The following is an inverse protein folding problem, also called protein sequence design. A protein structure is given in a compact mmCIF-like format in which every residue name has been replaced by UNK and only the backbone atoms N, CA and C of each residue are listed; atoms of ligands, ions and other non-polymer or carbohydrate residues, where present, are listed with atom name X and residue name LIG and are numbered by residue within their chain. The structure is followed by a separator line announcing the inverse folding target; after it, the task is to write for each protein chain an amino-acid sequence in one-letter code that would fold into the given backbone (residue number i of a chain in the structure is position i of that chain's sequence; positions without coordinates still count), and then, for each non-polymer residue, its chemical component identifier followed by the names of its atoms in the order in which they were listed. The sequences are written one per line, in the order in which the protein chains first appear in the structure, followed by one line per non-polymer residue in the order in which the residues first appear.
data_IF_244555248457
#
_entry.id   IF_244555248457
#
_cell.length_a   1.000
_cell.length_b   1.000
_cell.length_c   1.000
_cell.angle_alpha   90.00
_cell.angle_beta   90.00
_cell.angle_gamma   90.00
#
_symmetry.space_group_name_H-M   'P 1'
#
loop_
_entity.id
_entity.type
_entity.pdbx_description
1 polymer ?
#
# COMPACT_ATOMS: atom_id res chain seq x y z
N UNK A 1 6.14 21.66 -5.45
CA UNK A 1 6.06 20.34 -4.78
C UNK A 1 5.24 19.83 -5.60
N UNK A 2 5.96 18.19 -5.83
CA UNK A 2 5.47 16.93 -7.02
C UNK A 2 4.59 16.20 -5.66
N UNK A 3 3.58 16.17 -5.86
CA UNK A 3 2.77 15.26 -4.95
C UNK A 3 2.13 13.78 -5.27
N UNK A 4 2.40 12.91 -4.91
CA UNK A 4 2.30 11.34 -5.00
C UNK A 4 1.17 10.72 -4.45
N UNK A 5 0.80 10.28 -5.45
CA UNK A 5 -0.36 9.61 -4.78
C UNK A 5 -0.40 7.60 -5.07
N UNK A 6 -0.31 7.15 -3.69
CA UNK A 6 0.09 6.16 -3.53
C UNK A 6 -1.49 5.06 -2.75
N UNK A 7 -1.20 4.11 -3.41
CA UNK A 7 -2.23 2.77 -3.10
C UNK A 7 -1.30 1.77 -2.83
N UNK A 8 -2.00 0.98 -1.57
CA UNK A 8 -1.13 -0.23 -0.87
C UNK A 8 -2.52 -1.32 -1.23
N UNK A 9 -2.64 -2.52 -1.21
CA UNK A 9 -3.56 -3.94 -1.20
C UNK A 9 -2.28 -4.90 -0.49
N UNK A 10 -2.88 -5.45 0.61
CA UNK A 10 -2.16 -6.46 1.14
C UNK A 10 -2.38 -7.59 1.04
N UNK A 11 -2.18 -8.94 1.08
CA UNK A 11 -2.38 -10.35 0.89
C UNK A 11 -1.81 -11.45 1.73
N UNK A 12 -2.61 -12.17 2.41
CA UNK A 12 -1.63 -13.02 2.72
C UNK A 12 -3.16 -13.45 4.27
N UNK A 13 -2.42 -14.27 5.12
CA UNK A 13 -3.33 -14.85 6.25
C UNK A 13 -3.98 -13.54 6.48
N UNK A 14 -4.76 -13.68 7.89
CA UNK A 14 -5.53 -12.70 8.52
C UNK A 14 -5.34 -12.71 9.81
N UNK A 15 -4.59 -13.71 10.35
CA UNK A 15 -3.55 -13.20 12.09
C UNK A 15 -2.54 -12.50 11.70
N UNK A 16 -1.58 -12.69 10.52
CA UNK A 16 -0.35 -11.65 9.99
C UNK A 16 -1.06 -10.26 9.35
N UNK A 17 -1.99 -10.19 8.68
CA UNK A 17 -2.64 -8.54 8.62
C UNK A 17 -2.94 -7.96 9.39
N UNK A 18 -4.10 -8.62 10.43
CA UNK A 18 -4.14 -8.17 12.12
C UNK A 18 -2.92 -8.23 12.59
N UNK A 19 -1.38 -8.18 12.33
CA UNK A 19 -0.56 -8.01 13.37
C UNK A 19 0.16 -6.97 12.45
N UNK A 20 -0.29 -6.89 11.26
CA UNK A 20 0.38 -6.06 10.24
C UNK A 20 -0.47 -4.41 10.32
N UNK A 21 -1.66 -4.29 10.56
CA UNK A 21 -2.46 -3.47 11.30
C UNK A 21 -1.90 -2.66 12.12
N UNK A 22 -1.89 -3.89 13.31
CA UNK A 22 -1.39 -3.03 14.77
C UNK A 22 -0.27 -2.55 14.97
N UNK A 23 0.85 -2.95 14.02
CA UNK A 23 2.44 -2.38 14.42
C UNK A 23 2.97 -1.47 13.17
N UNK A 24 2.09 -1.32 12.61
CA UNK A 24 2.31 -0.59 11.23
C UNK A 24 1.54 0.55 11.08
N UNK A 25 0.63 1.05 11.97
CA UNK A 25 -0.08 2.05 11.61
C UNK A 25 -0.40 2.67 13.80
N UNK A 26 0.00 3.81 13.22
CA UNK A 26 -0.73 4.44 14.96
C UNK A 26 -1.73 6.01 14.68
N UNK A 27 -2.10 6.12 15.19
CA UNK A 27 -3.33 7.53 15.32
C UNK A 27 -2.44 8.61 15.16
N UNK A 28 -2.51 9.50 14.12
CA UNK A 28 -1.67 10.30 14.14
C UNK A 28 -2.23 11.91 15.34
N UNK A 29 -0.80 12.43 15.44
CA UNK A 29 -0.89 13.36 16.80
C UNK A 29 -1.26 14.37 16.19
N UNK A 30 -1.40 14.76 14.73
CA UNK A 30 -1.80 15.67 13.61
C UNK A 30 -3.36 16.00 14.03
N UNK A 31 -3.91 14.86 14.40
CA UNK A 31 -5.47 14.94 14.14
C UNK A 31 -6.11 16.28 15.66
N UNK A 32 -5.16 16.31 16.84
CA UNK A 32 -5.36 16.97 17.86
C UNK A 32 -5.39 18.65 17.43
N UNK A 33 -5.30 19.19 16.23
CA UNK A 33 -5.13 20.45 15.96
C UNK A 33 -6.09 20.98 15.14
N UNK A 34 -6.84 21.68 15.55
CA UNK A 34 -7.74 22.32 15.24
C UNK A 34 -7.41 23.25 14.19
N UNK A 35 -6.71 23.47 13.40
CA UNK A 35 -6.48 24.27 11.85
C UNK A 35 -7.49 23.99 10.53
N UNK A 36 -8.29 25.24 10.69
CA UNK A 36 -9.08 25.70 9.81
C UNK A 36 -9.18 25.95 8.65
N UNK A 37 -7.95 25.67 8.00
CA UNK A 37 -7.48 25.92 7.02
C UNK A 37 -7.10 24.78 6.16
N UNK A 38 -7.41 23.61 5.55
CA UNK A 38 -7.67 22.38 4.71
C UNK A 38 -6.33 20.84 5.40
N UNK A 39 -6.37 20.88 6.54
CA UNK A 39 -6.26 19.83 7.15
C UNK A 39 -7.21 18.63 7.60
N UNK A 40 -7.98 18.08 6.12
CA UNK A 40 -8.24 17.15 6.37
C UNK A 40 -7.56 15.62 6.30
N UNK A 41 -8.44 14.88 6.92
CA UNK A 41 -7.64 13.43 6.51
C UNK A 41 -6.49 12.77 7.19
N UNK A 42 -5.59 13.14 8.11
CA UNK A 42 -4.35 12.36 8.24
C UNK A 42 -5.09 11.22 9.79
N UNK A 43 -5.95 10.16 9.64
CA UNK A 43 -6.29 9.44 10.74
C UNK A 43 -5.18 8.70 11.33
N UNK A 44 -4.23 8.45 10.67
CA UNK A 44 -3.00 7.37 11.15
C UNK A 44 -1.84 7.80 10.16
N UNK A 45 -0.45 7.66 11.12
CA UNK A 45 0.43 7.03 10.44
C UNK A 45 1.39 6.20 10.69
N UNK A 46 1.88 5.91 9.16
CA UNK A 46 2.32 4.65 8.62
C UNK A 46 3.82 4.46 9.56
N UNK A 47 4.01 3.33 10.57
CA UNK A 47 5.01 3.15 11.52
C UNK A 47 5.85 1.87 10.81
N UNK A 48 7.07 2.03 11.05
CA UNK A 48 7.97 0.54 10.83
C UNK A 48 7.79 0.17 11.96
N UNK A 49 7.49 -1.05 12.20
CA UNK A 49 7.70 -2.10 13.48
C UNK A 49 9.26 -2.12 14.12
N UNK A 50 9.26 -1.81 15.15
CA UNK A 50 10.92 -1.70 15.67
C UNK A 50 11.21 -3.47 16.14
N UNK A 51 12.19 -3.70 15.27
CA UNK A 51 12.77 -5.19 15.32
C UNK A 51 12.46 -6.26 16.60
N UNK A 52 12.75 -5.46 17.77
CA UNK A 52 12.56 -6.05 19.09
C UNK A 52 11.42 -5.56 20.12
N UNK A 53 10.31 -4.85 19.76
CA UNK A 53 9.46 -4.12 20.83
C UNK A 53 7.75 -4.41 20.44
N UNK A 54 6.66 -4.77 21.41
CA UNK A 54 5.70 -4.93 20.66
C UNK A 54 4.57 -3.71 20.60
N UNK A 55 5.28 -2.49 20.77
CA UNK A 55 5.10 -1.22 20.01
C UNK A 55 5.58 -0.83 18.67
N UNK A 56 4.66 0.10 18.32
CA UNK A 56 4.45 0.89 16.83
C UNK A 56 6.37 1.52 17.12
N UNK A 57 7.40 1.23 15.93
CA UNK A 57 8.54 1.86 16.05
C UNK A 57 8.47 3.23 15.32
N UNK A 58 9.42 3.77 15.09
CA UNK A 58 9.33 5.31 14.67
C UNK A 58 8.46 5.97 13.71
N UNK A 59 7.50 6.84 13.71
CA UNK A 59 6.82 7.14 12.30
C UNK A 59 7.61 7.15 11.55
N UNK A 60 7.67 7.04 10.30
CA UNK A 60 7.90 7.42 9.19
C UNK A 60 7.20 9.05 8.88
N UNK A 61 8.22 9.68 9.48
CA UNK A 61 7.41 11.09 9.38
C UNK A 61 7.17 11.96 8.34
N UNK A 62 6.04 12.90 8.86
CA UNK A 62 5.41 14.28 8.59
C UNK A 62 5.35 14.56 7.05
N UNK A 63 5.19 13.69 6.19
CA UNK A 63 5.18 13.60 4.80
C UNK A 63 3.97 12.85 4.25
N UNK A 64 3.37 12.26 4.84
CA UNK A 64 2.33 11.51 4.35
C UNK A 64 1.01 11.98 4.95
N UNK A 65 -0.42 12.14 4.03
CA UNK A 65 -1.47 12.58 3.86
C UNK A 65 -2.87 11.93 3.14
N UNK A 66 -3.74 12.72 3.26
CA UNK A 66 -5.08 11.43 2.93
C UNK A 66 -5.14 10.64 2.54
N UNK A 67 -4.52 9.84 3.97
CA UNK A 67 -4.81 8.45 4.43
C UNK A 67 -6.33 7.91 4.25
N UNK A 68 -6.49 7.01 3.85
CA UNK A 68 -7.65 6.26 3.33
C UNK A 68 -7.63 4.71 3.40
N UNK A 69 -8.21 4.05 4.24
CA UNK A 69 -8.45 2.30 4.11
C UNK A 69 -9.52 1.59 4.32
N UNK A 70 -9.57 0.57 3.57
CA UNK A 70 -11.10 -0.24 3.38
C UNK A 70 -10.44 -1.20 4.30
N UNK A 71 -11.42 -1.09 5.60
CA UNK A 71 -10.47 -2.43 6.73
C UNK A 71 -11.83 -2.45 7.03
N UNK A 72 -12.51 -4.29 6.42
CA UNK A 72 -13.71 -4.78 6.33
C UNK A 72 -12.86 -6.01 7.55
N UNK A 73 -13.84 -6.34 8.43
CA UNK A 73 -13.82 -7.33 9.17
C UNK A 73 -13.47 -8.70 9.03
N UNK A 74 -12.38 -9.64 9.30
CA UNK A 74 -12.16 -10.75 8.89
C UNK A 74 -11.86 -11.34 7.13
N UNK A 75 -11.81 -10.01 6.55
CA UNK A 75 -11.25 -9.97 4.88
C UNK A 75 -9.72 -10.46 5.03
N UNK A 76 -9.12 -11.50 3.81
CA UNK A 76 -7.97 -11.77 4.13
C UNK A 76 -7.32 -10.44 2.93
N UNK A 77 -7.56 -9.06 3.18
CA UNK A 77 -6.90 -8.53 2.15
C UNK A 77 -7.26 -6.84 3.18
N UNK A 78 -6.15 -6.39 2.83
CA UNK A 78 -6.28 -5.03 3.03
C UNK A 78 -5.99 -3.92 2.57
N UNK A 79 -6.51 -3.04 2.44
CA UNK A 79 -6.25 -1.71 1.14
C UNK A 79 -6.25 -0.39 2.06
N UNK A 80 -5.30 0.23 1.79
CA UNK A 80 -4.86 1.76 2.29
C UNK A 80 -4.17 2.94 1.04
N UNK A 81 -4.82 4.08 1.34
CA UNK A 81 -4.41 4.67 0.30
C UNK A 81 -3.63 6.16 0.80
N UNK A 82 -2.47 6.72 0.09
CA UNK A 82 -2.08 7.76 1.09
C UNK A 82 -0.81 8.91 0.08
N UNK A 83 -1.18 9.92 -0.02
CA UNK A 83 -0.18 10.49 -0.51
C UNK A 83 1.31 10.67 -0.02
N UNK A 84 2.18 11.35 -0.80
CA UNK A 84 3.74 11.36 -0.20
C UNK A 84 3.93 12.57 -1.26
N UNK A 85 5.34 13.21 -0.70
CA UNK A 85 5.85 14.08 -1.55
C UNK A 85 7.30 13.03 -2.24
N UNK A 86 7.14 13.14 -3.46
CA UNK A 86 8.12 13.44 -4.63
C UNK A 86 8.53 12.03 -4.91
N UNK A 87 8.39 10.84 -3.95
CA UNK A 87 8.49 9.06 -4.32
C UNK A 87 7.49 8.33 -3.69
N UNK A 88 7.24 7.05 -4.06
CA UNK A 88 6.74 5.61 -3.31
C UNK A 88 7.61 5.89 -1.90
N UNK A 89 8.06 5.41 -0.85
CA UNK A 89 8.57 5.41 0.44
C UNK A 89 9.04 3.74 0.24
N UNK A 90 9.93 3.58 -0.82
CA UNK A 90 10.78 2.38 -0.95
C UNK A 90 11.20 1.18 -0.06
N UNK A 91 12.45 2.67 0.96
CA UNK A 91 12.70 2.14 2.10
C UNK A 91 11.82 1.25 3.31
N UNK A 92 11.12 1.89 3.00
CA UNK A 92 10.21 1.63 4.34
C UNK A 92 9.17 0.41 3.72
N UNK A 93 8.86 0.37 2.82
CA UNK A 93 8.08 -0.79 2.05
C UNK A 93 8.97 -1.99 2.47
N UNK A 94 10.14 -1.79 1.48
CA UNK A 94 11.17 -3.01 2.62
C UNK A 94 11.59 -3.51 3.50
N UNK A 95 11.39 -2.64 4.56
CA UNK A 95 11.54 -2.87 6.00
C UNK A 95 10.02 -3.27 6.34
N UNK A 96 9.04 -2.65 6.14
CA UNK A 96 7.66 -3.85 6.37
C UNK A 96 8.04 -5.09 5.55
N UNK A 97 7.91 -5.26 4.74
CA UNK A 97 7.66 -6.61 3.55
C UNK A 97 8.81 -7.44 4.30
N UNK A 98 10.31 -7.03 4.77
CA UNK A 98 11.34 -7.90 5.81
C UNK A 98 10.39 -8.53 7.45
N UNK A 99 9.93 -7.63 8.14
CA UNK A 99 9.04 -7.88 9.18
C UNK A 99 8.02 -8.32 9.29
N UNK A 100 7.46 -8.92 7.34
CA UNK A 100 5.71 -9.86 7.11
C UNK A 100 5.78 -10.32 6.18
N UNK A 101 6.89 -11.22 6.29
CA UNK A 101 7.12 -12.24 4.85
C UNK A 101 6.14 -13.25 4.72
N UNK A 102 4.97 -13.21 5.40
CA UNK A 102 3.44 -14.37 4.95
C UNK A 102 3.31 -13.11 4.09
N UNK A 103 3.21 -11.75 4.30
CA UNK A 103 2.29 -11.11 3.65
C UNK A 103 2.65 -10.34 1.94
N UNK A 104 2.32 -10.81 1.24
CA UNK A 104 2.46 -9.71 0.11
C UNK A 104 1.66 -8.24 -0.13
N UNK A 105 2.26 -7.39 -0.52
CA UNK A 105 2.19 -5.68 -0.80
C UNK A 105 2.07 -5.97 -2.44
N UNK A 106 0.82 -5.05 -3.16
CA UNK A 106 0.58 -5.01 -4.09
C UNK A 106 0.71 -3.39 -4.45
N UNK A 107 1.73 -3.13 -4.73
CA UNK A 107 1.93 -1.37 -4.54
C UNK A 107 1.98 -0.52 -5.84
N UNK A 108 1.04 0.50 -6.05
CA UNK A 108 0.83 1.43 -7.25
C UNK A 108 1.07 2.74 -6.73
N UNK A 109 1.80 3.87 -7.90
CA UNK A 109 1.82 5.36 -7.28
C UNK A 109 1.82 5.94 -8.38
N UNK A 110 1.55 6.70 -8.37
CA UNK A 110 1.36 8.05 -9.13
C UNK A 110 1.87 9.41 -9.11
N UNK A 111 2.30 10.25 -9.73
CA UNK A 111 3.14 11.43 -9.53
C UNK A 111 2.14 12.48 -10.22
N UNK A 112 1.74 13.68 -9.41
CA UNK A 112 0.80 14.07 -9.76
C UNK A 112 1.18 15.47 -11.36
N UNK A 113 2.57 15.15 -11.62
CA UNK A 113 3.16 16.77 -12.41
C UNK A 113 3.36 15.51 -13.43
N UNK A 114 2.90 13.81 -13.71
CA UNK A 114 2.89 12.69 -14.25
C UNK A 114 4.82 12.62 -15.01
N UNK A 115 5.69 13.00 -14.10
CA UNK A 115 6.92 12.92 -14.20
C UNK A 115 7.40 11.46 -14.05
N UNK A 116 6.43 10.46 -13.39
CA UNK A 116 6.33 8.78 -13.24
C UNK A 116 4.93 8.10 -12.82
N UNK A 117 5.09 6.77 -12.85
CA UNK A 117 4.44 5.77 -12.39
C UNK A 117 5.34 4.83 -11.66
N UNK A 118 4.88 4.45 -10.39
CA UNK A 118 5.02 2.87 -10.38
C UNK A 118 3.60 1.65 -9.91
N UNK A 119 4.31 0.50 -10.04
CA UNK A 119 3.86 -0.16 -9.25
C UNK A 119 4.18 -1.61 -9.41
N UNK A 120 3.62 -3.00 -8.61
CA UNK A 120 4.57 -4.22 -8.77
C UNK A 120 4.58 -4.66 -6.98
N UNK A 121 5.17 -5.28 -7.05
CA UNK A 121 4.68 -6.32 -5.62
C UNK A 121 6.07 -6.25 -4.21
N UNK A 122 6.08 -6.05 -2.89
CA UNK A 122 7.09 -6.31 -2.44
C UNK A 122 6.40 -8.12 -1.89
N UNK A 123 7.51 -8.67 -1.10
CA UNK A 123 7.22 -9.86 -1.38
C UNK A 123 6.69 -10.64 -2.67
N UNK A 124 6.58 -10.26 -3.29
CA UNK A 124 6.52 -10.80 -4.70
C UNK A 124 6.14 -12.16 -4.78
N UNK A 125 4.33 -12.51 -5.44
CA UNK A 125 4.03 -14.01 -5.02
C UNK A 125 4.67 -14.47 -6.57
N UNK A 126 4.19 -15.90 -6.63
CA UNK A 126 5.10 -16.73 -8.23
C UNK A 126 4.11 -15.69 -9.11
N UNK A 127 4.64 -15.22 -9.94
CA UNK A 127 4.05 -15.14 -11.47
C UNK A 127 3.95 -13.08 -11.27
N UNK A 128 3.77 -12.77 -10.01
CA UNK A 128 4.33 -11.26 -9.83
C UNK A 128 5.36 -10.49 -10.47
N UNK A 129 5.55 -9.20 -10.08
CA UNK A 129 6.46 -8.03 -10.37
C UNK A 129 6.90 -7.60 -9.60
N UNK A 130 8.62 -7.39 -9.20
CA UNK A 130 8.60 -6.57 -8.09
C UNK A 130 8.50 -5.19 -8.38
N UNK A 131 8.03 -4.56 -7.40
CA UNK A 131 7.91 -3.09 -7.11
C UNK A 131 8.91 -1.95 -8.17
N UNK A 132 8.75 -1.32 -8.78
CA UNK A 132 9.35 -0.06 -9.25
C UNK A 132 8.63 1.05 -9.47
N UNK A 133 9.47 2.16 -9.45
CA UNK A 133 8.94 3.45 -9.61
C UNK A 133 9.30 3.94 -10.86
N UNK A 134 10.10 3.74 -11.97
CA UNK A 134 10.80 3.81 -12.84
C UNK A 134 9.45 3.83 -14.64
N UNK A 135 8.19 4.24 -14.41
CA UNK A 135 7.63 4.03 -15.39
C UNK A 135 7.17 5.42 -15.76
N UNK A 136 6.86 5.90 -17.43
CA UNK A 136 6.61 6.77 -17.94
C UNK A 136 5.28 6.89 -17.51
N UNK A 137 4.43 7.78 -17.02
CA UNK A 137 2.83 7.98 -17.15
C UNK A 137 2.73 8.08 -18.48
N UNK A 138 1.60 7.33 -19.47
CA UNK A 138 0.91 7.38 -20.89
C UNK A 138 0.40 8.49 -21.04
N UNK A 139 0.70 9.01 -21.99
CA UNK A 139 0.08 10.00 -22.60
C UNK A 139 -1.73 9.67 -22.27
N UNK A 140 -2.01 11.09 -22.01
CA UNK A 140 -3.63 10.65 -21.52
C UNK A 140 -4.18 9.23 -21.07
N UNK A 141 -3.17 9.59 -19.48
CA UNK A 141 -3.56 8.31 -18.84
C UNK A 141 -4.39 8.89 -18.04
N UNK A 142 -5.05 10.47 -17.23
CA UNK A 142 -6.12 11.13 -16.68
C UNK A 142 -7.47 11.19 -17.83
N UNK A 143 -7.19 10.70 -18.90
CA UNK A 143 -8.34 11.65 -19.74
C UNK A 143 -8.87 10.01 -20.67
N UNK A 144 -7.98 8.73 -20.55
CA UNK A 144 -8.29 7.93 -21.33
C UNK A 144 -9.25 6.61 -20.97
N UNK A 145 -9.44 7.10 -19.31
CA UNK A 145 -10.46 6.15 -18.60
C UNK A 145 -10.20 4.55 -18.32
N UNK A 146 -8.88 4.07 -19.16
CA UNK A 146 -8.77 2.78 -18.47
C UNK A 146 -8.38 3.02 -16.84
N UNK A 147 -7.87 3.62 -16.32
CA UNK A 147 -7.67 3.51 -14.98
C UNK A 147 -6.38 2.45 -14.54
N UNK A 148 -6.04 2.10 -15.58
CA UNK A 148 -4.82 0.94 -15.32
C UNK A 148 -3.35 1.73 -15.73
N UNK A 149 -2.61 1.46 -14.71
CA UNK A 149 -1.08 1.48 -14.86
C UNK A 149 -0.01 0.36 -15.61
N UNK A 150 -1.12 -0.37 -16.14
CA UNK A 150 -0.22 -1.74 -16.63
C UNK A 150 -0.84 -1.77 -18.19
N UNK A 151 -0.70 -2.20 -19.06
CA UNK A 151 -1.03 -2.82 -20.15
C UNK A 151 -1.55 -4.04 -19.93
N UNK A 152 -2.51 -4.00 -21.04
CA UNK A 152 -3.78 -4.81 -20.75
C UNK A 152 -3.23 -6.03 -20.89
N UNK A 153 -2.52 -6.60 -21.11
CA UNK A 153 -2.06 -8.31 -21.16
C UNK A 153 -1.90 -8.42 -19.12
N UNK A 154 -0.80 -7.37 -19.12
CA UNK A 154 -0.18 -7.55 -17.67
C UNK A 154 -1.14 -7.41 -16.66
N UNK A 155 -1.87 -6.37 -17.00
CA UNK A 155 -2.94 -6.39 -16.11
C UNK A 155 -4.09 -7.46 -15.87
N UNK A 156 -4.52 -8.27 -17.13
CA UNK A 156 -4.75 -9.44 -16.78
C UNK A 156 -4.38 -10.93 -16.15
N UNK A 157 -2.62 -10.51 -16.15
CA UNK A 157 -2.03 -11.80 -15.55
C UNK A 157 -2.15 -10.81 -14.00
N UNK A 158 -1.68 -10.05 -13.70
CA UNK A 158 -2.02 -9.40 -12.04
C UNK A 158 -3.62 -9.84 -11.70
N UNK A 159 -4.45 -9.46 -12.65
CA UNK A 159 -5.91 -10.03 -12.18
C UNK A 159 -6.30 -11.58 -11.78
N UNK A 160 -5.35 -12.10 -12.89
CA UNK A 160 -5.09 -13.80 -12.29
C UNK A 160 -4.58 -13.87 -10.87
N UNK A 161 -3.36 -13.24 -10.94
CA UNK A 161 -2.77 -13.55 -10.25
C UNK A 161 -3.62 -13.09 -8.49
N UNK A 162 -3.91 -11.70 -8.60
CA UNK A 162 -4.79 -11.71 -7.22
C UNK A 162 -5.52 -12.48 -6.83
N UNK A 163 -6.31 -12.86 -7.99
CA UNK A 163 -7.75 -14.21 -8.07
C UNK A 163 -7.17 -15.26 -6.88
N UNK A 164 -5.83 -15.70 -8.00
CA UNK A 164 -5.56 -17.00 -6.97
C UNK A 164 -5.06 -16.55 -5.84
N UNK A 165 -4.43 -15.84 -5.34
CA UNK A 165 -4.19 -15.35 -3.82
C UNK A 165 -5.22 -15.55 -2.75
N UNK A 166 -6.20 -14.73 -3.32
CA UNK A 166 -7.46 -14.60 -2.92
C UNK A 166 -7.94 -16.04 -2.44
N UNK A 167 -8.17 -17.28 -3.80
CA UNK A 167 -8.79 -18.37 -3.79
C UNK A 167 -7.63 -19.29 -2.39
N UNK A 168 -6.28 -19.54 -2.63
CA UNK A 168 -5.45 -20.13 -2.17
C UNK A 168 -5.92 -19.73 -0.37
N UNK A 169 -6.17 -18.79 0.28
CA UNK A 169 -6.23 -18.17 1.03
C UNK A 169 -7.81 -18.84 1.81
N UNK A 170 -8.95 -18.82 1.36
CA UNK A 170 -10.10 -18.97 1.84
C UNK A 170 -10.00 -20.59 2.04
N UNK A 171 -9.08 -21.28 0.85
CA UNK A 171 -9.04 -22.83 1.09
C UNK A 171 -7.98 -22.85 2.36
N UNK A 172 -7.33 -22.38 2.63
CA UNK A 172 -6.60 -22.40 4.07
C UNK A 172 -7.51 -22.01 5.01
N UNK A 173 -8.19 -21.37 5.57
CA UNK A 173 -8.79 -20.62 6.79
C UNK A 173 -10.29 -22.18 6.27
N UNK A 174 -10.87 -22.80 5.44
CA UNK A 174 -11.76 -23.94 5.53
C UNK A 174 -11.41 -25.18 5.69
N UNK A 175 -9.87 -25.55 6.46
CA UNK A 175 -9.06 -26.61 6.79
C UNK A 175 -8.70 -27.08 8.34
N UNK A 176 -9.03 -25.67 8.93
CA UNK A 176 -9.65 -25.99 11.08
C UNK A 176 -10.73 -26.72 11.23
#
# INVERSE_FOLDING_TARGET
MSEVWNSVRVYGPPSEISRFKLLCFAPSRASDTHDDDGWDGCDCVITVPADERRDNGPPFSDYVWNFDHDDVPGDSRYAFNFDTDFRFPVDLFERIARAFPALAFDCDCIDSMDEFMGYGWFNTPAGGEDFSQSYDVPKDYWTSGSGHKRDPATQSQHEALIAQLVRADRETDGRL
#
